data_IF_796475893172
#
_entry.id   IF_796475893172
#
_cell.length_a   1.000
_cell.length_b   1.000
_cell.length_c   1.000
_cell.angle_alpha   90.00
_cell.angle_beta   90.00
_cell.angle_gamma   90.00
#
_symmetry.space_group_name_H-M   'P 1'
#
loop_
_entity.id
_entity.type
_entity.pdbx_description
1 polymer ?
#
# COMPACT_ATOMS: atom_id res chain seq x y z
N UNK A 1 17.31 -9.56 -14.96
CA UNK A 1 16.99 -9.84 -16.28
C UNK A 1 17.89 -8.51 -17.33
N UNK A 2 17.88 -7.72 -17.15
CA UNK A 2 18.32 -6.52 -17.96
C UNK A 2 19.74 -6.25 -18.64
N UNK A 3 20.78 -6.52 -17.55
CA UNK A 3 21.78 -6.47 -17.52
C UNK A 3 23.00 -7.73 -17.58
N UNK A 4 22.75 -8.71 -17.19
CA UNK A 4 23.54 -10.14 -16.51
C UNK A 4 22.61 -11.23 -16.89
N UNK A 5 22.18 -10.85 -18.23
CA UNK A 5 21.93 -12.31 -19.23
C UNK A 5 20.87 -13.53 -18.24
N UNK A 6 20.11 -12.97 -16.97
CA UNK A 6 19.36 -13.58 -15.79
C UNK A 6 17.86 -14.14 -16.91
N UNK A 7 17.14 -14.74 -16.25
CA UNK A 7 15.39 -15.13 -16.82
C UNK A 7 14.42 -15.19 -15.71
N UNK A 8 14.25 -14.38 -14.80
CA UNK A 8 13.55 -14.56 -13.88
C UNK A 8 12.00 -14.08 -14.44
N UNK A 9 12.06 -13.48 -15.67
CA UNK A 9 10.47 -12.89 -15.91
C UNK A 9 10.40 -12.97 -17.64
N UNK A 10 11.94 -13.61 -17.97
CA UNK A 10 11.83 -13.93 -19.29
C UNK A 10 11.34 -15.71 -19.98
N UNK A 11 9.99 -15.78 -20.20
CA UNK A 11 8.78 -16.51 -20.79
C UNK A 11 9.99 -17.36 -21.46
N UNK A 12 10.73 -16.97 -22.79
CA UNK A 12 10.94 -18.38 -23.49
C UNK A 12 12.85 -18.79 -23.00
N UNK A 13 12.87 -18.46 -21.98
CA UNK A 13 13.32 -19.02 -20.79
C UNK A 13 13.63 -19.90 -19.41
N UNK A 14 11.87 -20.00 -19.71
CA UNK A 14 11.28 -20.24 -18.02
C UNK A 14 10.85 -19.66 -17.56
N UNK A 15 11.25 -18.28 -17.26
CA UNK A 15 10.66 -17.42 -16.27
C UNK A 15 9.15 -16.77 -16.50
N UNK A 16 8.81 -16.10 -15.75
CA UNK A 16 7.46 -15.73 -15.35
C UNK A 16 7.02 -14.73 -14.94
N UNK A 17 6.49 -13.71 -16.19
CA UNK A 17 6.10 -11.97 -16.14
C UNK A 17 5.31 -12.02 -14.85
N UNK A 18 4.28 -12.69 -14.39
CA UNK A 18 3.69 -13.06 -13.18
C UNK A 18 4.34 -12.34 -11.51
N UNK A 19 5.09 -13.49 -11.92
CA UNK A 19 6.63 -12.79 -10.45
C UNK A 19 6.45 -11.64 -10.27
N UNK A 20 7.22 -10.74 -11.41
CA UNK A 20 7.00 -9.47 -10.95
C UNK A 20 5.71 -8.49 -10.82
N UNK A 21 4.70 -8.77 -11.11
CA UNK A 21 3.70 -8.01 -11.22
C UNK A 21 3.62 -8.78 -9.63
N UNK A 22 3.73 -9.88 -8.74
CA UNK A 22 3.64 -9.56 -7.28
C UNK A 22 3.77 -9.11 -6.62
N UNK A 23 6.00 -9.30 -6.70
CA UNK A 23 6.87 -8.51 -6.17
C UNK A 23 6.16 -6.95 -6.04
N UNK A 24 5.86 -6.50 -7.38
CA UNK A 24 5.46 -4.83 -7.97
C UNK A 24 4.13 -4.48 -6.92
N UNK A 25 3.26 -4.77 -7.04
CA UNK A 25 2.04 -4.73 -6.32
C UNK A 25 2.29 -4.97 -4.52
N UNK A 26 3.19 -6.28 -4.47
CA UNK A 26 3.06 -6.45 -3.02
C UNK A 26 3.95 -5.51 -2.20
N UNK A 27 4.49 -4.56 -3.02
CA UNK A 27 5.47 -3.46 -2.47
C UNK A 27 3.97 -1.96 -2.71
N UNK A 28 3.68 -1.97 -3.84
CA UNK A 28 3.13 -0.80 -4.93
C UNK A 28 1.86 -0.69 -3.61
N UNK A 29 1.13 -1.62 -3.41
CA UNK A 29 -0.46 -1.69 -2.61
C UNK A 29 0.03 -0.67 -1.10
N UNK A 30 1.20 -1.18 -0.29
CA UNK A 30 1.95 -0.43 0.35
C UNK A 30 2.40 1.05 0.54
N UNK A 31 3.09 0.82 -0.75
CA UNK A 31 2.70 2.49 -1.09
C UNK A 31 2.04 3.54 -0.94
N UNK A 32 1.26 3.13 -1.41
CA UNK A 32 -0.26 4.06 -1.51
C UNK A 32 -0.92 4.73 0.04
N UNK A 33 -0.59 3.48 0.83
CA UNK A 33 -0.82 3.82 2.08
C UNK A 33 0.30 4.87 2.97
N UNK A 34 1.20 4.27 2.86
CA UNK A 34 2.96 5.24 3.10
C UNK A 34 2.28 6.65 2.29
N UNK A 35 1.98 6.85 1.66
CA UNK A 35 1.64 8.28 0.91
C UNK A 35 -0.21 8.42 2.01
N UNK A 36 -0.62 8.46 1.74
CA UNK A 36 -1.79 8.69 2.59
C UNK A 36 -2.17 8.73 3.90
N UNK A 37 -1.56 7.99 4.59
CA UNK A 37 -1.37 8.01 6.22
C UNK A 37 -0.84 9.33 6.87
N UNK A 38 0.25 9.64 6.35
CA UNK A 38 0.51 11.21 6.62
C UNK A 38 -0.69 12.04 6.63
N UNK A 39 -1.41 12.02 5.21
CA UNK A 39 -2.62 13.13 4.66
C UNK A 39 -3.18 12.82 5.99
N UNK A 40 -4.13 11.76 5.82
CA UNK A 40 -4.85 11.89 7.27
C UNK A 40 -4.25 12.38 8.56
N UNK A 41 -3.28 12.04 8.97
CA UNK A 41 -2.25 13.33 10.38
C UNK A 41 -2.70 14.39 9.86
N UNK A 42 -2.61 14.76 8.82
CA UNK A 42 -2.39 16.32 8.19
C UNK A 42 -3.77 17.18 8.43
N UNK A 43 -4.49 16.01 7.94
CA UNK A 43 -6.00 16.47 8.01
C UNK A 43 -6.59 16.69 9.37
N UNK A 44 -5.95 15.46 10.06
CA UNK A 44 -6.71 15.75 11.63
C UNK A 44 -6.15 16.88 12.29
N UNK A 45 -4.73 17.08 11.75
CA UNK A 45 -4.78 18.70 12.61
C UNK A 45 -5.33 19.65 12.49
N UNK A 46 -5.15 19.42 10.91
CA UNK A 46 -5.93 20.78 10.35
C UNK A 46 -7.57 21.00 10.97
N UNK A 47 -8.08 19.85 11.68
CA UNK A 47 -9.70 19.41 11.85
C UNK A 47 -9.65 20.27 13.24
N UNK A 48 -8.39 19.66 14.10
CA UNK A 48 -8.25 20.03 15.53
C UNK A 48 -8.26 21.38 15.32
N UNK A 49 -7.61 21.98 14.69
CA UNK A 49 -7.07 23.64 14.77
C UNK A 49 -8.64 24.20 14.27
N UNK A 50 -8.89 23.95 13.12
CA UNK A 50 -9.85 24.41 12.42
C UNK A 50 -11.60 24.99 13.31
N UNK A 51 -11.65 23.65 14.42
CA UNK A 51 -12.84 23.70 14.91
C UNK A 51 -12.34 23.86 16.97
N UNK A 52 -11.28 24.66 17.03
CA UNK A 52 -10.66 25.31 18.56
C UNK A 52 -11.30 24.05 19.57
N UNK A 53 -11.36 22.94 19.46
CA UNK A 53 -11.37 21.76 20.56
C UNK A 53 -9.52 21.81 20.74
N UNK A 54 -9.82 20.71 22.29
CA UNK A 54 -8.85 20.52 22.90
C UNK A 54 -8.52 18.93 22.05
N UNK A 55 -9.31 18.29 21.56
CA UNK A 55 -9.18 16.80 20.84
C UNK A 55 -9.65 16.70 20.22
N UNK A 56 -9.33 15.52 18.83
CA UNK A 56 -10.14 14.59 18.00
C UNK A 56 -10.98 13.71 18.76
N UNK A 57 -11.95 14.09 18.41
CA UNK A 57 -13.32 12.87 18.38
C UNK A 57 -12.76 11.24 18.33
N UNK A 58 -12.66 10.36 19.25
CA UNK A 58 -12.46 9.06 18.72
C UNK A 58 -10.47 8.85 18.70
N UNK A 59 -9.74 9.46 19.58
CA UNK A 59 -8.65 10.00 18.92
C UNK A 59 -7.79 8.08 18.99
N UNK A 60 -8.17 7.51 20.04
CA UNK A 60 -7.50 5.72 20.02
C UNK A 60 -8.28 5.25 19.38
N UNK A 61 -9.14 5.27 18.53
CA UNK A 61 -10.08 4.61 17.61
C UNK A 61 -9.25 4.87 16.45
N UNK A 62 -9.18 6.42 16.21
CA UNK A 62 -8.30 6.71 14.88
C UNK A 62 -7.18 5.99 14.77
N UNK A 63 -6.41 6.15 16.02
CA UNK A 63 -5.02 5.62 16.12
C UNK A 63 -4.78 3.90 15.61
N UNK A 64 -6.01 2.90 16.20
CA UNK A 64 -5.82 1.62 15.66
C UNK A 64 -6.26 1.61 14.29
N UNK A 65 -7.11 2.55 13.86
CA UNK A 65 -7.76 2.51 12.78
C UNK A 65 -6.52 2.71 11.46
N UNK A 66 -5.07 3.53 11.78
CA UNK A 66 -4.48 3.76 11.03
C UNK A 66 -3.64 2.40 10.99
N UNK A 67 -3.78 1.81 12.45
CA UNK A 67 -2.59 0.67 12.56
C UNK A 67 -2.96 -0.47 11.21
N UNK A 68 -4.37 -0.67 11.56
CA UNK A 68 -5.16 -1.96 10.65
C UNK A 68 -4.92 -1.26 9.40
N UNK A 69 -4.91 -0.21 8.69
CA UNK A 69 -4.77 0.28 7.56
C UNK A 69 -3.62 -0.36 7.11
N UNK A 70 -2.42 0.41 8.06
CA UNK A 70 -1.24 -0.34 7.74
C UNK A 70 -0.94 -1.89 7.35
N UNK A 71 -1.05 -2.51 8.54
CA UNK A 71 -1.41 -4.01 8.45
C UNK A 71 -2.31 -4.69 7.55
N UNK A 72 -3.39 -4.57 7.40
CA UNK A 72 -4.17 -5.00 6.13
C UNK A 72 -3.83 -4.78 4.75
N UNK A 73 -3.02 -3.26 4.75
CA UNK A 73 -2.96 -2.94 3.98
C UNK A 73 -1.77 -3.85 2.93
N UNK A 74 -0.75 -4.78 3.62
CA UNK A 74 -0.13 -5.51 3.09
C UNK A 74 -0.73 -6.89 2.42
N UNK A 75 -2.13 -7.08 2.59
CA UNK A 75 -2.84 -8.31 2.05
C UNK A 75 -3.70 -8.40 1.59
N UNK A 76 -3.55 -7.26 0.36
CA UNK A 76 -5.07 -7.21 -0.80
C UNK A 76 -3.82 -6.80 -1.73
N UNK A 77 -2.70 -7.29 -2.35
CA UNK A 77 -2.42 -6.27 -3.37
C UNK A 77 -2.46 -6.80 -4.72
N UNK A 78 -3.07 -8.24 -4.21
CA UNK A 78 -3.31 -9.44 -5.84
C UNK A 78 -5.37 -8.64 -6.45
N UNK A 79 -5.50 -7.47 -5.96
CA UNK A 79 -6.86 -6.63 -5.85
C UNK A 79 -6.34 -5.99 -7.86
N UNK A 80 -5.07 -5.75 -7.52
CA UNK A 80 -4.09 -5.40 -8.56
C UNK A 80 -4.19 -6.12 -10.12
N UNK A 81 -4.71 -7.30 -9.93
CA UNK A 81 -4.18 -8.57 -10.47
C UNK A 81 -5.46 -9.28 -11.08
N UNK A 82 -6.48 -8.59 -11.00
CA UNK A 82 -7.85 -9.32 -11.18
C UNK A 82 -7.80 -10.13 -12.22
N UNK A 83 -7.19 -8.88 -13.24
CA UNK A 83 -7.25 -9.24 -15.05
C UNK A 83 -5.82 -10.47 -15.33
N UNK A 84 -5.17 -10.56 -14.65
CA UNK A 84 -4.20 -11.36 -15.25
C UNK A 84 -4.17 -13.09 -14.67
N UNK A 85 -5.53 -13.38 -14.72
CA UNK A 85 -5.67 -14.90 -14.75
C UNK A 85 -5.19 -15.54 -13.82
N UNK A 86 -5.39 -14.97 -12.27
CA UNK A 86 -5.29 -15.63 -11.11
C UNK A 86 -6.04 -16.63 -10.82
#
# INVERSE_FOLDING_TARGET
DRNFNTSFYDTSKGGNPLLYQHLFWFFGHPEVYVIILPVFGIISGCVLFLTDKDRLFGQTSMTFASIWIAVLGTSVWGHHMYTAGL
#
